data_IF_779451723400
#
_entry.id   IF_779451723400
#
_cell.length_a   1.000
_cell.length_b   1.000
_cell.length_c   1.000
_cell.angle_alpha   90.00
_cell.angle_beta   90.00
_cell.angle_gamma   90.00
#
_symmetry.space_group_name_H-M   'P 1'
#
loop_
_entity.id
_entity.type
_entity.pdbx_description
1 polymer ?
#
# COMPACT_ATOMS: atom_id res chain seq x y z
N UNK A 1 -10.30 -44.29 6.45
CA UNK A 1 -9.23 -43.65 6.28
C UNK A 1 -9.45 -42.40 5.70
N UNK A 2 -10.40 -41.24 6.33
CA UNK A 2 -10.37 -40.21 6.31
C UNK A 2 -9.03 -39.95 5.98
N UNK A 3 -8.58 -38.51 4.81
CA UNK A 3 -7.42 -37.69 4.80
C UNK A 3 -7.84 -36.19 5.54
N UNK A 4 -6.75 -35.55 6.46
CA UNK A 4 -6.78 -34.88 7.22
C UNK A 4 -7.47 -34.00 6.07
N UNK A 5 -8.91 -33.02 6.60
CA UNK A 5 -9.09 -31.60 5.38
C UNK A 5 -8.14 -30.83 5.56
N UNK A 6 -7.02 -30.36 4.66
CA UNK A 6 -5.93 -29.01 5.07
C UNK A 6 -7.03 -28.23 5.26
N UNK A 7 -6.94 -27.17 6.05
CA UNK A 7 -7.32 -25.89 6.48
C UNK A 7 -7.35 -24.99 5.12
N UNK A 8 -8.45 -24.73 4.52
CA UNK A 8 -8.74 -23.51 3.56
C UNK A 8 -8.33 -22.51 3.71
N UNK A 9 -7.48 -21.69 3.38
CA UNK A 9 -6.50 -20.50 3.04
C UNK A 9 -8.28 -19.55 3.57
N UNK A 10 -8.12 -18.27 4.27
CA UNK A 10 -8.94 -17.69 4.39
C UNK A 10 -9.24 -17.06 3.08
N UNK A 11 -10.29 -16.98 2.47
CA UNK A 11 -10.41 -16.25 1.25
C UNK A 11 -11.97 -15.17 1.77
N UNK A 12 -11.15 -13.65 1.52
CA UNK A 12 -11.72 -12.56 1.31
C UNK A 12 -12.73 -12.13 0.24
N UNK A 13 -14.15 -12.90 0.72
CA UNK A 13 -14.48 -12.06 -0.75
C UNK A 13 -14.92 -10.93 -0.12
N UNK A 14 -14.96 -10.06 -0.78
CA UNK A 14 -15.81 -8.58 -1.04
C UNK A 14 -17.16 -8.62 -2.33
N UNK A 15 -18.57 -8.92 -1.82
CA UNK A 15 -19.65 -8.91 -2.66
C UNK A 15 -19.33 -7.22 -3.66
N UNK A 16 -18.47 -6.35 -3.08
CA UNK A 16 -18.49 -5.32 -3.78
C UNK A 16 -16.99 -5.54 -5.12
N UNK A 17 -17.21 -5.50 -6.10
CA UNK A 17 -16.21 -5.37 -6.76
C UNK A 17 -15.25 -4.30 -6.98
N UNK A 18 -14.67 -4.39 -5.66
CA UNK A 18 -13.56 -2.99 -4.82
C UNK A 18 -12.20 -4.16 -4.98
N UNK A 19 -11.16 -3.85 -5.11
CA UNK A 19 -10.14 -4.44 -5.17
C UNK A 19 -9.41 -4.40 -3.86
N UNK A 20 -8.57 -5.12 -3.49
CA UNK A 20 -8.36 -4.89 -1.57
C UNK A 20 -7.06 -4.20 -1.39
N UNK A 21 -6.83 -3.78 -0.73
CA UNK A 21 -5.69 -3.53 -0.33
C UNK A 21 -5.04 -3.72 1.27
N UNK A 22 -3.98 -4.74 1.71
CA UNK A 22 -3.42 -4.91 3.08
C UNK A 22 -2.66 -3.55 2.86
N UNK A 23 -2.83 -3.13 4.82
CA UNK A 23 -2.48 -2.56 5.65
C UNK A 23 -1.26 -3.31 6.31
N UNK A 24 0.03 -2.90 6.73
CA UNK A 24 1.18 -3.16 7.79
C UNK A 24 1.99 -2.39 7.95
N UNK A 25 2.52 -2.30 9.06
CA UNK A 25 3.27 -1.51 9.86
C UNK A 25 2.79 -1.06 11.07
N UNK A 26 2.96 0.65 11.18
CA UNK A 26 2.00 1.28 12.34
C UNK A 26 0.01 1.20 11.72
N UNK A 27 -0.28 0.24 12.62
CA UNK A 27 -2.16 0.34 12.57
C UNK A 27 -2.71 1.51 13.01
N UNK A 28 -1.96 2.05 14.30
CA UNK A 28 -2.35 3.42 14.73
C UNK A 28 -2.42 4.55 14.13
N UNK A 29 -1.30 4.58 13.27
CA UNK A 29 -1.20 5.83 12.16
C UNK A 29 -2.33 5.77 11.35
N UNK A 30 -2.12 4.40 10.13
CA UNK A 30 -3.25 3.83 9.40
C UNK A 30 -4.99 4.60 9.92
N UNK A 31 -5.05 3.77 11.19
CA UNK A 31 -6.42 3.57 11.72
C UNK A 31 -6.82 5.49 11.87
N UNK A 32 -5.82 6.48 12.19
CA UNK A 32 -5.83 7.50 12.15
C UNK A 32 -6.52 8.68 11.02
N UNK A 33 -5.54 8.01 9.65
CA UNK A 33 -5.73 8.36 8.20
C UNK A 33 -6.90 7.89 7.60
N UNK A 34 -7.37 6.43 7.78
CA UNK A 34 -8.84 5.49 7.26
C UNK A 34 -9.96 6.67 6.94
N UNK A 35 -10.33 7.23 7.83
CA UNK A 35 -11.20 8.21 7.61
C UNK A 35 -11.02 9.06 6.41
N UNK A 36 -10.33 9.35 6.22
CA UNK A 36 -9.96 10.46 5.24
C UNK A 36 -9.61 9.77 4.08
N UNK A 37 -9.10 9.26 4.11
CA UNK A 37 -8.74 8.28 2.74
C UNK A 37 -10.07 7.15 2.26
N UNK A 38 -11.09 6.89 3.00
CA UNK A 38 -11.78 6.37 2.61
C UNK A 38 -13.30 7.15 1.70
N UNK A 39 -12.76 8.39 2.78
CA UNK A 39 -13.92 9.53 2.03
C UNK A 39 -13.40 10.22 0.78
N UNK A 40 -12.58 10.03 0.92
CA UNK A 40 -11.38 11.41 0.16
C UNK A 40 -11.43 10.64 -1.29
N UNK A 41 -10.85 9.31 -1.34
CA UNK A 41 -10.82 8.06 -2.70
C UNK A 41 -11.55 8.27 -3.55
N UNK A 42 -12.84 8.07 -3.18
CA UNK A 42 -14.02 8.00 -3.91
C UNK A 42 -14.17 9.39 -5.02
N UNK A 43 -14.37 10.44 -4.36
CA UNK A 43 -14.20 11.70 -4.62
C UNK A 43 -13.25 12.20 -5.66
N UNK A 44 -12.38 12.00 -5.44
CA UNK A 44 -11.34 12.93 -6.59
C UNK A 44 -11.10 11.79 -7.71
N UNK A 45 -11.09 12.41 -8.53
CA UNK A 45 -10.94 12.32 -9.76
C UNK A 45 -9.20 11.72 -10.14
N UNK A 46 -9.32 10.74 -10.73
CA UNK A 46 -7.47 10.00 -10.38
C UNK A 46 -7.73 10.02 -12.28
N UNK A 47 -6.06 10.57 -12.67
CA UNK A 47 -5.82 10.10 -14.34
C UNK A 47 -5.67 8.80 -14.25
N UNK A 48 -6.21 7.94 -14.92
CA UNK A 48 -5.60 6.26 -15.29
C UNK A 48 -4.82 6.86 -16.74
N UNK A 49 -3.11 6.63 -16.59
CA UNK A 49 -2.83 6.67 -17.76
C UNK A 49 -2.73 5.02 -18.39
N UNK A 50 -2.77 4.92 -19.63
CA UNK A 50 -2.57 3.76 -20.31
C UNK A 50 -1.33 3.94 -21.12
N UNK A 51 -0.56 2.47 -20.98
CA UNK A 51 0.79 2.62 -22.23
C UNK A 51 0.07 2.94 -23.21
N UNK A 52 1.66 2.79 -24.29
CA UNK A 52 1.08 3.23 -25.57
C UNK A 52 0.22 4.17 -26.05
N UNK A 53 0.69 6.09 -25.32
CA UNK A 53 0.18 7.04 -25.90
C UNK A 53 -1.94 6.92 -25.77
N UNK A 54 -2.16 5.85 -24.87
CA UNK A 54 -3.33 6.36 -25.51
C UNK A 54 -4.20 7.28 -24.33
N UNK A 55 -5.17 8.10 -24.90
CA UNK A 55 -5.76 9.20 -24.13
C UNK A 55 -6.13 8.83 -22.36
N UNK A 56 -5.53 9.37 -21.74
CA UNK A 56 -5.37 9.33 -20.13
C UNK A 56 -7.25 9.02 -19.86
N UNK A 57 -7.86 8.70 -18.84
CA UNK A 57 -9.16 8.41 -18.60
C UNK A 57 -9.03 9.24 -16.67
N UNK A 58 -10.06 9.99 -16.64
CA UNK A 58 -10.53 10.17 -15.04
C UNK A 58 -11.13 8.78 -14.45
N UNK A 59 -10.89 8.37 -13.56
CA UNK A 59 -11.64 7.12 -12.37
C UNK A 59 -11.82 7.61 -11.09
N UNK A 60 -12.89 7.17 -10.97
CA UNK A 60 -12.65 7.19 -9.26
C UNK A 60 -12.36 5.91 -8.72
N UNK A 61 -11.18 6.27 -7.62
CA UNK A 61 -11.06 4.59 -7.03
C UNK A 61 -11.93 4.91 -5.57
N UNK A 62 -12.11 3.15 -5.24
CA UNK A 62 -12.60 2.95 -4.31
C UNK A 62 -11.71 1.60 -3.93
N UNK A 63 -11.91 0.88 -2.88
CA UNK A 63 -11.04 0.13 -2.21
C UNK A 63 -11.22 -0.30 -0.92
N UNK A 64 -11.06 -1.60 -0.63
CA UNK A 64 -11.50 -2.08 0.95
C UNK A 64 -9.83 -2.44 1.48
N UNK A 65 -9.96 -1.85 2.33
CA UNK A 65 -8.36 -1.61 3.74
C UNK A 65 -8.76 -3.28 4.28
N UNK A 66 -7.78 -3.93 4.14
CA UNK A 66 -7.48 -4.84 5.35
C UNK A 66 -6.34 -4.96 6.16
N UNK A 67 -6.23 -5.70 7.36
CA UNK A 67 -4.98 -5.75 8.05
C UNK A 67 -4.21 -6.53 7.06
N UNK A 68 -2.72 -6.34 6.96
CA UNK A 68 -1.68 -6.96 6.42
C UNK A 68 -1.50 -8.82 7.15
N UNK A 69 -2.29 -9.73 6.88
CA UNK A 69 -1.73 -11.31 7.15
C UNK A 69 -0.95 -12.06 5.80
N UNK A 70 0.07 -12.64 6.63
CA UNK A 70 0.32 -13.55 5.39
C UNK A 70 -0.43 -14.97 5.02
N UNK A 71 -1.68 -15.14 5.81
CA UNK A 71 -2.60 -15.66 5.04
C UNK A 71 -3.31 -15.17 3.79
N UNK A 72 -3.63 -14.13 3.81
CA UNK A 72 -4.38 -13.81 3.02
C UNK A 72 -3.75 -13.31 1.72
N UNK A 73 -2.48 -13.69 1.11
CA UNK A 73 -1.46 -14.17 0.43
C UNK A 73 -1.89 -14.90 -0.55
N UNK A 74 -1.93 -14.44 -2.16
CA UNK A 74 -2.72 -15.95 -2.59
C UNK A 74 -1.36 -16.68 -3.13
N UNK A 75 -1.99 -18.34 -2.53
CA UNK A 75 -1.03 -19.10 -2.67
C UNK A 75 -0.60 -19.40 -4.67
N UNK A 76 0.61 -20.38 -4.81
CA UNK A 76 0.85 -20.18 -6.31
C UNK A 76 -0.26 -21.01 -7.45
N UNK A 77 -0.63 -19.77 -8.04
CA UNK A 77 -1.40 -20.08 -9.25
C UNK A 77 -2.62 -19.47 -8.84
N UNK A 78 -3.13 -19.10 -7.80
CA UNK A 78 -4.54 -18.34 -7.46
C UNK A 78 -4.32 -16.88 -7.24
N UNK A 79 -4.17 -16.01 -8.76
CA UNK A 79 -4.44 -14.79 -8.61
C UNK A 79 -5.13 -13.93 -8.82
N UNK A 80 -6.84 -14.24 -8.18
CA UNK A 80 -7.99 -13.54 -8.48
C UNK A 80 -7.78 -11.94 -8.19
N UNK A 81 -7.82 -11.21 -8.44
CA UNK A 81 -7.88 -9.57 -8.52
C UNK A 81 -8.85 -9.00 -7.56
N UNK A 82 -9.81 -9.73 -7.27
CA UNK A 82 -11.49 -9.41 -6.60
C UNK A 82 -10.79 -10.25 -5.32
N UNK A 83 -10.27 -11.55 -5.37
CA UNK A 83 -10.18 -12.39 -3.83
C UNK A 83 -9.40 -12.55 -3.24
N UNK A 84 -8.34 -11.78 -3.53
CA UNK A 84 -7.12 -11.81 -2.93
C UNK A 84 -6.22 -10.26 -2.74
N UNK A 85 -5.84 -10.18 -1.77
CA UNK A 85 -4.89 -8.70 -1.59
C UNK A 85 -3.91 -8.56 -2.92
N UNK A 86 -4.33 -7.43 -4.14
CA UNK A 86 -3.39 -7.04 -5.28
C UNK A 86 -2.61 -5.92 -4.83
N UNK A 87 -2.70 -5.41 -3.72
CA UNK A 87 -1.89 -3.76 -3.23
C UNK A 87 -1.66 -3.86 -1.51
N UNK A 88 -0.20 -3.86 -1.43
CA UNK A 88 0.20 -4.53 0.11
C UNK A 88 1.08 -2.62 0.82
N UNK A 89 0.73 -2.35 1.55
CA UNK A 89 0.81 -0.98 1.75
C UNK A 89 1.82 -1.09 3.31
N UNK A 90 2.40 -1.22 3.61
CA UNK A 90 3.42 -0.72 4.58
C UNK A 90 3.45 0.87 5.19
N UNK A 91 2.97 1.26 6.62
CA UNK A 91 2.80 2.89 6.84
C UNK A 91 3.94 2.35 8.00
N UNK A 92 4.64 4.06 8.46
CA UNK A 92 5.34 4.32 9.43
C UNK A 92 5.36 5.64 9.14
N UNK A 93 5.50 5.63 10.62
CA UNK A 93 6.01 7.20 10.83
C UNK A 93 7.34 7.13 11.64
N UNK A 94 8.14 7.37 10.47
CA UNK A 94 9.83 7.84 10.40
C UNK A 94 10.15 8.92 10.55
N UNK A 95 10.48 9.45 12.05
CA UNK A 95 11.26 10.98 12.15
C UNK A 95 12.90 11.15 12.53
N UNK A 96 13.27 10.00 12.22
CA UNK A 96 14.68 10.36 12.00
C UNK A 96 15.30 8.71 11.52
N UNK A 97 16.55 8.67 11.37
CA UNK A 97 17.53 7.60 10.71
C UNK A 97 18.07 6.80 11.88
N UNK A 98 17.65 6.91 13.32
CA UNK A 98 18.58 6.58 14.29
C UNK A 98 16.87 5.47 14.31
N UNK A 99 15.55 5.86 14.48
CA UNK A 99 14.57 5.05 14.50
C UNK A 99 14.03 3.92 13.47
N UNK A 100 14.33 4.64 12.24
CA UNK A 100 14.65 3.74 11.27
C UNK A 100 15.96 2.27 11.17
N UNK A 101 16.93 3.05 11.68
CA UNK A 101 17.70 1.76 11.87
C UNK A 101 17.28 0.58 12.79
N UNK A 102 16.95 1.30 14.19
CA UNK A 102 16.70 0.37 15.44
C UNK A 102 15.40 -0.45 15.10
N UNK A 103 14.58 -0.39 14.70
CA UNK A 103 13.29 -0.99 14.69
C UNK A 103 12.11 -0.95 13.04
N UNK A 104 12.42 0.29 12.58
CA UNK A 104 11.48 0.02 11.35
C UNK A 104 12.31 -0.89 10.15
N UNK A 105 13.58 -1.00 10.03
CA UNK A 105 14.27 -1.39 8.84
C UNK A 105 13.95 -2.96 8.91
N UNK A 106 14.06 -3.79 10.10
CA UNK A 106 14.25 -5.23 10.52
C UNK A 106 12.54 -5.52 10.11
N UNK A 107 11.40 -4.56 10.37
CA UNK A 107 10.19 -5.07 10.16
C UNK A 107 9.98 -5.32 9.19
N UNK A 108 10.26 -4.01 8.39
CA UNK A 108 10.19 -3.27 6.41
C UNK A 108 11.16 -4.59 5.83
N UNK A 109 12.26 -5.24 5.88
CA UNK A 109 12.98 -6.19 5.86
C UNK A 109 12.22 -7.56 6.10
N UNK A 110 11.23 -7.70 6.87
CA UNK A 110 10.55 -8.96 7.43
C UNK A 110 9.89 -9.27 6.24
N UNK A 111 8.92 -8.15 6.36
CA UNK A 111 7.81 -7.61 5.48
C UNK A 111 8.05 -8.04 3.92
N UNK A 112 8.84 -7.21 3.40
CA UNK A 112 9.52 -7.56 2.08
C UNK A 112 9.56 -9.10 1.78
N UNK A 113 10.55 -9.63 2.56
CA UNK A 113 10.85 -11.19 2.60
C UNK A 113 9.63 -12.16 2.48
N UNK A 114 8.43 -11.64 3.23
CA UNK A 114 7.22 -12.61 2.89
C UNK A 114 6.92 -12.32 1.56
N UNK A 115 6.52 -10.98 0.99
CA UNK A 115 5.68 -10.36 -0.22
C UNK A 115 6.64 -11.06 -1.21
N UNK A 116 8.29 -11.30 -1.24
CA UNK A 116 9.04 -11.53 -2.04
C UNK A 116 8.85 -13.70 -2.19
N UNK A 117 8.98 -14.13 -0.92
CA UNK A 117 8.60 -15.51 -0.96
C UNK A 117 7.06 -15.72 -1.50
N UNK A 118 6.12 -14.88 -1.54
CA UNK A 118 4.68 -15.72 -2.10
C UNK A 118 4.44 -14.87 -3.63
N UNK A 119 5.62 -14.57 -4.22
CA UNK A 119 5.72 -13.70 -5.58
C UNK A 119 5.04 -12.47 -5.86
N UNK A 120 4.53 -11.53 -4.64
CA UNK A 120 4.08 -10.30 -4.44
C UNK A 120 4.83 -9.31 -5.07
N UNK A 121 4.43 -8.64 -6.22
CA UNK A 121 5.33 -7.34 -6.79
C UNK A 121 4.30 -6.22 -6.38
N UNK A 122 3.33 -6.00 -6.19
CA UNK A 122 2.41 -4.66 -5.46
C UNK A 122 2.66 -4.05 -4.85
N UNK A 123 3.46 -3.52 -3.87
CA UNK A 123 3.76 -3.01 -2.48
C UNK A 123 4.23 -1.46 -2.71
N UNK A 124 3.23 -0.92 -1.60
CA UNK A 124 4.16 0.50 -1.74
C UNK A 124 4.67 0.51 0.23
N UNK A 125 5.42 1.58 0.01
CA UNK A 125 6.04 1.79 1.40
C UNK A 125 5.43 3.44 1.70
N UNK A 126 4.31 3.82 2.98
CA UNK A 126 3.99 4.74 3.13
C UNK A 126 4.84 5.78 4.29
N UNK A 127 5.58 6.14 4.09
CA UNK A 127 6.22 7.48 5.61
C UNK A 127 5.38 8.66 5.31
N UNK A 128 4.85 8.81 6.62
CA UNK A 128 4.33 9.74 7.41
C UNK A 128 5.37 10.72 7.81
N UNK A 129 5.26 11.76 8.12
CA UNK A 129 6.18 13.01 8.41
C UNK A 129 5.12 13.84 8.69
N UNK A 130 5.12 14.23 10.29
CA UNK A 130 4.92 15.02 11.46
C UNK A 130 5.61 16.39 10.99
N UNK A 131 4.62 17.65 10.62
CA UNK A 131 5.16 18.39 10.61
C UNK A 131 6.16 19.29 11.38
N UNK A 132 5.81 19.09 12.87
CA UNK A 132 5.94 19.62 14.34
C UNK A 132 7.38 19.35 14.66
N UNK A 133 8.01 18.23 14.14
CA UNK A 133 9.41 18.37 14.11
C UNK A 133 10.18 18.31 13.20
N UNK A 134 10.22 19.55 12.64
CA UNK A 134 11.22 19.70 11.52
C UNK A 134 12.82 19.98 12.19
N UNK A 135 13.79 18.81 11.63
CA UNK A 135 15.16 19.52 11.41
C UNK A 135 15.59 18.45 11.11
N UNK A 136 16.21 18.12 9.58
CA UNK A 136 16.15 17.62 8.82
C UNK A 136 15.95 16.68 8.01
N UNK A 137 15.22 17.25 6.59
CA UNK A 137 15.06 16.24 5.25
C UNK A 137 16.66 15.35 4.87
N UNK A 138 16.95 13.88 5.24
CA UNK A 138 17.64 12.98 4.99
C UNK A 138 16.74 12.06 4.69
N UNK A 139 16.67 11.40 3.42
CA UNK A 139 16.39 10.18 2.77
C UNK A 139 16.85 9.57 3.24
N UNK A 140 15.54 8.94 4.33
CA UNK A 140 15.37 7.75 5.44
C UNK A 140 15.21 6.66 4.59
N UNK A 141 14.69 6.38 3.52
CA UNK A 141 14.31 5.24 2.34
C UNK A 141 15.48 5.08 1.15
N UNK A 142 16.34 4.29 1.21
CA UNK A 142 17.15 3.88 0.01
C UNK A 142 16.22 4.04 -1.80
N UNK A 143 16.59 4.97 -2.26
CA UNK A 143 16.19 5.42 -3.29
C UNK A 143 15.21 4.04 -4.81
N UNK A 144 14.51 3.63 -4.45
CA UNK A 144 14.17 2.34 -5.80
C UNK A 144 12.98 2.98 -5.96
N UNK A 145 13.15 3.41 -6.93
CA UNK A 145 11.55 4.25 -8.03
C UNK A 145 10.60 4.16 -7.55
N UNK A 146 9.29 4.75 -7.27
CA UNK A 146 8.42 5.42 -7.52
C UNK A 146 8.28 6.85 -6.79
N UNK A 147 8.52 7.94 -7.23
CA UNK A 147 7.86 9.36 -6.74
C UNK A 147 7.09 9.49 -7.68
N UNK A 148 5.53 9.47 -6.89
CA UNK A 148 4.53 10.46 -7.16
C UNK A 148 4.66 11.89 -6.57
N UNK A 149 5.66 12.77 -7.00
CA UNK A 149 5.92 14.42 -6.86
C UNK A 149 4.77 15.07 -8.09
N UNK A 150 3.44 15.02 -7.26
CA UNK A 150 2.59 16.50 -7.62
C UNK A 150 3.26 17.82 -7.49
N UNK A 151 4.36 18.20 -8.29
CA UNK A 151 4.43 19.75 -8.09
C UNK A 151 3.73 20.48 -8.62
N UNK A 152 3.02 21.10 -8.12
CA UNK A 152 1.47 21.67 -8.34
C UNK A 152 2.85 23.64 -9.24
N UNK A 153 3.00 23.13 -10.96
CA UNK A 153 3.17 24.19 -11.15
C UNK A 153 2.16 25.34 -11.50
N UNK A 154 2.22 26.57 -10.05
CA UNK A 154 1.50 27.59 -10.46
C UNK A 154 1.86 28.21 -11.84
N UNK A 155 1.11 28.35 -13.08
CA UNK A 155 1.44 29.17 -14.29
C UNK A 155 0.88 30.54 -13.80
N UNK A 156 2.25 31.27 -13.36
CA UNK A 156 1.51 32.63 -13.09
C UNK A 156 1.86 33.18 -14.66
N UNK A 157 0.50 33.38 -15.40
CA UNK A 157 0.42 34.10 -16.52
C UNK A 157 0.85 35.80 -16.30
N UNK A 158 1.67 36.35 -16.95
CA UNK A 158 2.23 37.56 -17.22
C UNK A 158 1.59 38.08 -17.99
#
# INVERSE_FOLDING_TARGET
>A
MDAPEEPQPPVVYTMENKPIVTCAGDQNLFTSIYPTLSQQLPREPMEWRRSYGRAPKMIHLESNFVQFKEELLPKEGNKALLTFPFLHIYWTECCDTEVYKATVKDDLTKWQNVLKAHSSVDWLIVVVENDAKKKNKTNILPRTSIVDKKKKKKKKKK
#
